data_IF_406101148415
#
_entry.id   IF_406101148415
#
_cell.length_a   1.000
_cell.length_b   1.000
_cell.length_c   1.000
_cell.angle_alpha   90.00
_cell.angle_beta   90.00
_cell.angle_gamma   90.00
#
_symmetry.space_group_name_H-M   'P 1'
#
loop_
_entity.id
_entity.type
_entity.pdbx_description
1 polymer ?
#
# COMPACT_ATOMS: atom_id res chain seq x y z
N UNK A 1 33.12 18.52 0.55
CA UNK A 1 31.99 18.70 1.50
C UNK A 1 30.93 18.61 0.43
N UNK A 2 30.06 17.39 0.53
CA UNK A 2 29.02 16.66 -0.15
C UNK A 2 27.72 17.29 0.34
N UNK A 3 26.57 17.93 0.50
CA UNK A 3 25.91 18.47 0.60
C UNK A 3 25.10 17.73 1.14
N UNK A 4 24.82 17.33 2.33
CA UNK A 4 23.55 16.69 3.31
C UNK A 4 22.41 16.83 2.82
N UNK A 5 21.52 16.18 2.13
CA UNK A 5 20.16 16.37 1.70
C UNK A 5 19.37 16.82 2.98
N UNK A 6 18.69 17.99 2.50
CA UNK A 6 17.92 18.62 3.28
C UNK A 6 16.54 17.61 3.35
N UNK A 7 15.96 17.34 5.10
CA UNK A 7 14.93 16.87 5.04
C UNK A 7 14.00 17.48 4.73
N UNK A 8 14.23 17.18 3.59
CA UNK A 8 12.01 18.20 3.20
C UNK A 8 11.10 17.59 4.21
N UNK A 9 10.27 18.10 4.65
CA UNK A 9 9.01 18.04 5.41
C UNK A 9 8.16 16.85 4.93
N UNK A 10 8.42 15.96 3.77
CA UNK A 10 7.72 14.80 3.27
C UNK A 10 8.11 13.79 4.08
N UNK A 11 8.83 13.80 5.27
CA UNK A 11 9.86 12.30 5.71
C UNK A 11 9.37 11.99 6.70
N UNK A 12 7.96 12.66 7.21
CA UNK A 12 7.07 11.80 8.17
C UNK A 12 5.78 12.04 8.32
N UNK A 13 5.07 11.66 9.29
CA UNK A 13 3.51 11.93 9.70
C UNK A 13 4.18 12.13 10.97
N UNK A 14 2.65 12.26 11.57
CA UNK A 14 2.57 12.50 13.05
C UNK A 14 1.11 11.38 13.33
N UNK A 15 1.14 10.47 14.45
CA UNK A 15 -0.05 9.31 14.59
C UNK A 15 0.03 9.96 16.36
N UNK A 16 -1.16 10.94 16.36
CA UNK A 16 -1.03 11.74 17.76
C UNK A 16 0.58 12.25 17.63
N UNK A 17 1.07 12.30 19.28
CA UNK A 17 2.24 13.17 19.24
C UNK A 17 3.43 12.34 19.03
N UNK A 18 3.54 11.14 17.79
CA UNK A 18 4.45 10.53 17.74
C UNK A 18 5.02 10.37 16.53
N UNK A 19 6.39 11.40 16.37
CA UNK A 19 6.80 11.20 14.97
C UNK A 19 6.75 9.94 14.43
N UNK A 20 6.10 9.10 13.09
CA UNK A 20 6.44 8.59 12.49
C UNK A 20 7.47 8.61 11.11
N UNK A 21 8.34 7.96 11.18
CA UNK A 21 9.49 8.45 9.23
C UNK A 21 8.82 7.78 8.73
N UNK A 22 8.67 8.22 6.91
CA UNK A 22 8.36 7.85 6.26
C UNK A 22 9.29 6.74 5.69
N UNK A 23 9.50 5.24 5.68
CA UNK A 23 10.65 4.33 5.21
C UNK A 23 10.87 4.36 3.62
N UNK A 24 11.98 4.09 3.15
CA UNK A 24 11.91 2.85 2.61
C UNK A 24 11.22 1.73 2.37
N UNK A 25 10.67 1.13 1.17
CA UNK A 25 10.33 0.23 1.24
C UNK A 25 11.38 -0.76 0.88
N UNK A 26 11.94 -1.64 1.67
CA UNK A 26 13.23 -2.70 1.11
C UNK A 26 12.40 -3.82 0.96
N UNK A 27 13.41 -4.71 0.39
CA UNK A 27 12.61 -6.15 -0.12
C UNK A 27 11.69 -6.85 1.58
N UNK A 28 12.64 -6.74 2.33
CA UNK A 28 12.02 -7.05 3.79
C UNK A 28 10.35 -6.31 3.95
N UNK A 29 10.05 -5.34 4.22
CA UNK A 29 9.27 -4.60 4.08
C UNK A 29 8.18 -4.75 2.80
N UNK A 30 8.79 -5.02 1.72
CA UNK A 30 7.59 -5.48 0.42
C UNK A 30 7.03 -6.99 0.65
N UNK A 31 8.10 -8.14 1.48
CA UNK A 31 7.43 -9.59 2.02
C UNK A 31 6.93 -9.03 2.87
N UNK A 32 6.44 -8.42 3.76
CA UNK A 32 5.81 -8.18 4.85
C UNK A 32 4.08 -7.74 4.79
N UNK A 33 4.85 -6.47 3.57
CA UNK A 33 3.09 -6.30 2.47
C UNK A 33 2.37 -7.20 2.05
N UNK A 34 2.92 -7.88 0.96
CA UNK A 34 2.39 -9.40 0.40
C UNK A 34 2.30 -9.96 1.53
N UNK A 35 2.30 -10.69 2.42
CA UNK A 35 2.23 -11.38 3.37
C UNK A 35 0.53 -10.78 4.39
N UNK A 36 0.65 -9.32 4.53
CA UNK A 36 -0.57 -8.74 4.44
C UNK A 36 -1.41 -8.46 3.97
N UNK A 37 -1.58 -8.29 2.88
CA UNK A 37 -2.42 -8.12 2.05
C UNK A 37 -3.51 -9.29 0.87
N UNK A 38 -4.46 -9.87 2.04
CA UNK A 38 -4.83 -11.05 1.20
C UNK A 38 -6.73 -10.73 0.79
N UNK A 39 -7.19 -9.53 2.03
CA UNK A 39 -8.64 -9.21 1.23
C UNK A 39 -9.24 -8.26 0.62
N UNK A 40 -8.29 -7.24 0.56
CA UNK A 40 -8.53 -5.89 -0.52
C UNK A 40 -9.21 -6.53 -1.56
N UNK A 41 -8.91 -7.58 -2.63
CA UNK A 41 -9.44 -7.66 -3.76
C UNK A 41 -10.51 -8.19 -3.63
N UNK A 42 -10.75 -9.28 -2.47
CA UNK A 42 -12.24 -9.66 -2.30
C UNK A 42 -12.88 -8.36 -2.19
N UNK A 43 -12.99 -7.73 -1.07
CA UNK A 43 -13.39 -6.68 -0.41
C UNK A 43 -14.23 -6.44 -1.91
N UNK A 44 -13.40 -5.62 -2.51
CA UNK A 44 -13.63 -4.66 -3.74
C UNK A 44 -14.84 -5.53 -4.48
N UNK A 45 -14.94 -7.03 -4.86
CA UNK A 45 -15.57 -7.91 -5.19
C UNK A 45 -17.26 -8.05 -4.90
N UNK A 46 -16.85 -8.15 -3.54
CA UNK A 46 -18.38 -7.64 -2.55
C UNK A 46 -18.92 -6.55 -2.29
N UNK A 47 -18.52 -5.64 -2.47
CA UNK A 47 -19.40 -4.28 -2.37
C UNK A 47 -19.68 -4.07 -4.00
N UNK A 48 -18.98 -4.82 -4.66
CA UNK A 48 -19.59 -4.23 -6.43
C UNK A 48 -20.81 -5.23 -6.40
N UNK A 49 -20.66 -6.30 -5.77
CA UNK A 49 -21.63 -7.17 -6.45
C UNK A 49 -22.94 -7.39 -5.41
N UNK A 50 -22.80 -6.43 -4.19
CA UNK A 50 -24.17 -6.27 -3.42
C UNK A 50 -24.50 -5.10 -3.91
N UNK A 51 -24.01 -4.17 -4.98
CA UNK A 51 -24.82 -3.11 -5.18
C UNK A 51 -26.35 -2.97 -6.02
N UNK A 52 -27.05 -2.52 -5.76
CA UNK A 52 -28.20 -2.72 -6.24
C UNK A 52 -29.40 -3.33 -5.31
N UNK A 53 -28.40 -4.15 -4.01
CA UNK A 53 -29.41 -5.04 -2.97
C UNK A 53 -29.81 -4.05 -1.97
N UNK A 54 -30.76 -4.79 -1.05
CA UNK A 54 -30.63 -4.43 0.14
C UNK A 54 -29.78 -4.36 1.16
N UNK A 55 -29.31 -5.33 0.84
CA UNK A 55 -27.71 -5.42 1.62
C UNK A 55 -26.88 -4.58 1.17
N UNK A 56 -26.85 -3.60 0.64
CA UNK A 56 -25.41 -2.70 -0.14
C UNK A 56 -24.80 -1.99 1.02
N UNK A 57 -25.26 -0.96 1.83
CA UNK A 57 -25.15 -0.69 3.08
C UNK A 57 -24.32 -1.27 4.12
N UNK A 58 -25.40 -2.23 4.72
CA UNK A 58 -24.33 -3.27 5.30
C UNK A 58 -23.02 -3.59 5.01
N UNK A 59 -23.00 -4.53 3.24
CA UNK A 59 -21.77 -4.93 2.90
C UNK A 59 -20.93 -3.38 3.23
N UNK A 60 -21.35 -2.22 2.43
CA UNK A 60 -20.57 -1.18 2.44
C UNK A 60 -19.51 -1.18 3.62
N UNK A 61 -20.13 -1.10 4.85
CA UNK A 61 -20.21 -0.96 6.04
C UNK A 61 -19.37 -1.36 6.66
N UNK A 62 -19.39 -2.94 6.61
CA UNK A 62 -18.18 -3.87 6.83
C UNK A 62 -16.91 -3.86 5.84
N UNK A 63 -17.36 -3.76 4.69
CA UNK A 63 -15.99 -3.62 3.98
C UNK A 63 -15.41 -1.81 4.39
N UNK A 64 -16.02 -1.26 4.48
CA UNK A 64 -15.05 0.16 5.18
C UNK A 64 -13.89 -0.56 6.17
N UNK A 65 -14.93 -0.89 7.53
CA UNK A 65 -14.35 -1.42 8.57
C UNK A 65 -13.37 -2.55 8.06
N UNK A 66 -13.56 -3.27 7.36
CA UNK A 66 -12.47 -4.32 7.36
C UNK A 66 -10.91 -3.68 6.07
N UNK A 67 -10.97 -2.53 5.41
CA UNK A 67 -10.24 -1.62 4.59
C UNK A 67 -9.61 -0.79 5.97
N UNK A 68 -10.25 -0.61 6.91
CA UNK A 68 -9.50 0.23 7.96
C UNK A 68 -8.37 -0.73 8.48
N UNK A 69 -8.96 -2.03 9.32
CA UNK A 69 -8.19 -2.94 9.78
C UNK A 69 -6.99 -2.83 8.53
N UNK A 70 -6.98 -3.12 7.53
CA UNK A 70 -6.14 -3.41 6.43
C UNK A 70 -5.18 -2.66 6.06
N UNK A 71 -5.34 -1.19 6.24
CA UNK A 71 -5.12 -0.11 6.00
C UNK A 71 -3.60 0.07 7.21
N UNK A 72 -4.41 -0.05 8.40
CA UNK A 72 -3.75 -0.31 9.79
C UNK A 72 -2.87 -1.53 9.50
N UNK A 73 -2.55 -2.56 9.51
CA UNK A 73 -1.91 -3.63 9.12
C UNK A 73 -0.79 -3.23 8.51
N UNK A 74 -1.53 -2.89 7.13
CA UNK A 74 0.05 -2.37 6.08
C UNK A 74 0.86 -1.14 6.35
N UNK A 75 0.37 -0.24 7.34
CA UNK A 75 1.25 1.01 8.04
C UNK A 75 2.01 0.09 9.16
N UNK A 76 1.63 -1.01 10.34
CA UNK A 76 2.47 -1.68 10.97
C UNK A 76 3.50 -2.34 10.24
N UNK A 77 2.95 -3.26 9.15
CA UNK A 77 4.29 -3.85 8.26
C UNK A 77 5.27 -3.15 8.06
N UNK A 78 5.32 -1.60 7.47
CA UNK A 78 5.56 -1.10 6.85
C UNK A 78 6.57 -0.45 8.15
N UNK A 79 6.21 0.41 9.13
CA UNK A 79 6.56 1.30 10.23
C UNK A 79 7.33 0.27 11.13
N UNK A 80 7.05 -0.91 10.76
CA UNK A 80 7.22 -2.03 12.29
C UNK A 80 6.63 -1.36 14.20
N UNK A 81 5.73 -0.51 14.01
CA UNK A 81 4.49 -0.37 14.59
C UNK A 81 3.96 -1.04 14.90
N UNK A 82 3.41 -1.33 16.62
CA UNK A 82 1.92 -2.76 16.99
C UNK A 82 0.78 -1.39 16.17
N UNK A 83 0.18 -2.41 15.50
CA UNK A 83 -1.21 -2.39 15.39
C UNK A 83 -2.31 -1.26 16.15
N UNK A 84 -2.57 -2.11 17.96
CA UNK A 84 -3.25 -1.82 18.55
C UNK A 84 -2.71 0.12 18.76
N UNK A 85 -1.14 0.16 18.52
CA UNK A 85 -0.45 1.51 18.77
C UNK A 85 -1.31 2.71 17.89
N UNK A 86 -1.58 1.85 16.49
CA UNK A 86 -1.64 2.70 15.56
C UNK A 86 -3.06 3.05 15.55
N UNK A 87 -3.96 2.00 15.71
CA UNK A 87 -5.51 2.23 16.16
C UNK A 87 -5.76 2.96 16.75
N UNK A 88 -4.98 3.47 18.04
CA UNK A 88 -4.99 4.61 19.10
C UNK A 88 -4.51 6.09 18.74
N UNK A 89 -3.45 5.99 17.95
CA UNK A 89 -3.02 7.13 17.89
C UNK A 89 -3.17 7.93 16.14
N UNK A 90 -3.69 7.00 15.27
CA UNK A 90 -3.95 7.41 13.84
C UNK A 90 -5.30 7.73 13.75
N UNK A 91 -5.67 8.46 13.09
CA UNK A 91 -7.44 8.61 12.30
C UNK A 91 -6.76 8.73 10.69
N UNK A 92 -7.55 7.97 10.20
CA UNK A 92 -7.80 7.87 8.32
C UNK A 92 -6.92 8.84 7.97
N UNK A 93 -6.96 10.44 8.18
CA UNK A 93 -6.23 11.08 7.28
C UNK A 93 -4.91 11.22 7.89
N UNK A 94 -4.41 10.33 8.85
CA UNK A 94 -2.97 10.47 9.16
C UNK A 94 -2.40 9.38 8.43
N UNK A 95 -2.95 7.92 8.22
CA UNK A 95 -2.54 6.73 7.34
C UNK A 95 -2.73 7.24 6.12
N UNK A 96 -3.69 8.06 5.76
CA UNK A 96 -3.83 8.44 3.92
C UNK A 96 -2.74 8.77 4.11
N UNK A 97 -2.36 9.55 4.89
CA UNK A 97 -0.80 10.89 4.07
C UNK A 97 -0.05 9.68 4.38
N UNK A 98 0.17 8.80 5.37
CA UNK A 98 1.56 8.08 5.28
C UNK A 98 1.88 7.40 4.07
N UNK A 99 0.50 6.95 3.87
CA UNK A 99 0.65 5.66 2.65
C UNK A 99 1.05 6.65 1.47
N UNK A 100 0.54 7.95 1.15
CA UNK A 100 0.86 9.00 -0.61
C UNK A 100 2.25 9.29 -0.15
N UNK A 101 2.50 9.13 1.48
CA UNK A 101 3.84 9.72 1.30
C UNK A 101 5.28 8.57 1.00
N UNK A 102 4.48 7.56 1.52
CA UNK A 102 5.48 6.41 1.47
C UNK A 102 5.50 5.89 -0.15
N UNK A 103 4.27 6.24 -1.26
CA UNK A 103 4.27 5.79 -2.19
C UNK A 103 5.33 6.63 -2.86
N UNK A 104 4.91 8.16 -2.94
CA UNK A 104 5.66 9.25 -3.18
C UNK A 104 7.33 8.87 -3.14
N UNK A 105 7.44 8.43 -2.05
CA UNK A 105 9.24 8.64 -1.49
C UNK A 105 9.57 7.30 -2.76
N UNK A 106 8.94 6.29 -2.37
CA UNK A 106 9.29 4.71 -3.13
C UNK A 106 9.14 4.97 -4.44
N UNK A 107 8.57 5.93 -4.78
CA UNK A 107 8.30 6.16 -6.47
C UNK A 107 7.64 5.11 -7.22
N UNK A 108 6.67 4.70 -6.11
CA UNK A 108 5.61 3.22 -7.04
C UNK A 108 5.43 3.58 -8.43
N UNK A 109 5.25 4.38 -8.73
CA UNK A 109 4.50 4.38 -10.28
C UNK A 109 5.48 4.20 -10.93
N UNK A 110 6.80 4.77 -11.01
CA UNK A 110 7.67 4.39 -11.54
C UNK A 110 8.15 2.88 -11.72
N UNK A 111 7.84 2.34 -9.97
CA UNK A 111 8.48 0.80 -9.99
C UNK A 111 7.41 -0.13 -10.52
N UNK A 112 5.96 0.52 -11.08
CA UNK A 112 4.97 -0.21 -10.81
C UNK A 112 5.13 -0.32 -12.59
N UNK A 113 5.40 0.51 -13.09
CA UNK A 113 5.88 0.66 -14.87
C UNK A 113 6.87 0.13 -15.50
N UNK A 114 8.35 -0.45 -14.67
CA UNK A 114 8.83 -0.88 -14.56
C UNK A 114 9.04 -2.36 -14.56
N UNK A 115 8.44 -2.32 -13.71
CA UNK A 115 7.60 -4.02 -13.68
C UNK A 115 6.98 -4.42 -14.84
N UNK A 116 5.96 -3.26 -15.16
CA UNK A 116 5.17 -3.67 -16.51
C UNK A 116 5.38 -4.21 -18.12
N UNK A 117 6.52 -2.97 -17.76
CA UNK A 117 7.40 -2.85 -18.74
C UNK A 117 8.69 -4.13 -18.89
N UNK A 118 8.99 -5.01 -18.00
CA UNK A 118 9.67 -6.08 -17.88
C UNK A 118 8.71 -7.09 -17.87
N UNK A 119 7.76 -7.37 -17.45
CA UNK A 119 6.42 -8.50 -17.76
C UNK A 119 6.46 -8.64 -19.35
N UNK A 120 6.45 -7.03 -19.95
CA UNK A 120 5.62 -7.54 -21.66
C UNK A 120 6.79 -7.50 -22.11
N UNK A 121 8.28 -7.46 -22.04
CA UNK A 121 9.18 -7.53 -22.56
C UNK A 121 9.30 -8.60 -22.39
N UNK A 122 9.38 -9.56 -21.57
CA UNK A 122 9.33 -11.51 -21.08
C UNK A 122 8.56 -11.71 -22.20
N UNK A 123 6.73 -11.84 -21.98
CA UNK A 123 6.06 -12.53 -23.03
C UNK A 123 5.85 -12.20 -24.17
N UNK A 124 6.46 -10.96 -24.82
CA UNK A 124 7.06 -10.65 -26.16
C UNK A 124 8.77 -11.74 -26.15
N UNK A 125 9.32 -12.12 -25.58
CA UNK A 125 10.69 -12.78 -25.87
C UNK A 125 10.09 -14.08 -25.95
N UNK A 126 9.01 -14.85 -25.15
CA UNK A 126 8.85 -15.45 -25.20
C UNK A 126 7.66 -16.02 -26.44
N UNK A 127 7.13 -15.35 -26.78
CA UNK A 127 6.48 -15.62 -27.86
C UNK A 127 7.18 -15.41 -29.05
N UNK A 128 7.78 -14.86 -29.45
CA UNK A 128 8.75 -14.71 -30.40
C UNK A 128 10.06 -16.03 -30.60
N UNK A 129 10.37 -16.73 -29.24
CA UNK A 129 11.15 -18.08 -29.33
C UNK A 129 10.12 -19.50 -30.03
N UNK A 130 8.83 -18.58 -29.53
CA UNK A 130 7.92 -19.72 -29.79
C UNK A 130 7.28 -19.61 -31.18
N UNK A 131 7.86 -19.30 -32.28
CA UNK A 131 7.48 -18.89 -33.66
C UNK A 131 8.26 -19.13 -34.57
N UNK A 132 9.80 -19.18 -34.30
CA UNK A 132 11.26 -19.66 -35.06
C UNK A 132 11.46 -21.09 -34.27
N UNK A 133 11.13 -22.09 -34.93
CA UNK A 133 11.72 -23.45 -34.65
C UNK A 133 13.04 -23.84 -35.49
#
# INVERSE_FOLDING_TARGET
MIPRFNKTQNDAVYFGDTRVEIPKLTIRKWEALFETVESLPQLIVNVLAAKGSADFTATLVVAAGMALDETVKIVAAITDLDADFIKDNAGLTELTDFIAKTAQKNDLSAAAKKLQAAFVRFAKTTAVSAQNP
#
